data_IF_519589455192
#
_entry.id   IF_519589455192
#
_cell.length_a   1.000
_cell.length_b   1.000
_cell.length_c   1.000
_cell.angle_alpha   90.00
_cell.angle_beta   90.00
_cell.angle_gamma   90.00
#
_symmetry.space_group_name_H-M   'P 1'
#
loop_
_entity.id
_entity.type
_entity.pdbx_description
1 polymer ?
#
# COMPACT_ATOMS: atom_id res chain seq x y z
N UNK A 1 17.66 14.51 -2.36
CA UNK A 1 17.03 13.26 -1.89
C UNK A 1 15.52 13.25 -2.31
N UNK A 2 15.31 12.48 -3.33
CA UNK A 2 13.93 12.66 -3.88
C UNK A 2 12.87 12.40 -2.62
N UNK A 3 11.81 13.22 -2.23
CA UNK A 3 11.03 12.06 -1.59
C UNK A 3 9.46 12.17 -2.03
N UNK A 4 8.79 11.44 -1.57
CA UNK A 4 7.07 10.99 -2.25
C UNK A 4 6.26 11.02 -1.25
N UNK A 5 5.70 12.40 -1.33
CA UNK A 5 4.11 12.26 -0.14
C UNK A 5 2.94 12.16 -1.03
N UNK A 6 2.32 10.83 -0.40
CA UNK A 6 0.87 10.35 -0.62
C UNK A 6 0.48 10.84 0.18
N UNK A 7 -0.97 11.63 -0.18
CA UNK A 7 -2.39 12.48 0.59
C UNK A 7 -3.49 11.06 0.07
N UNK A 8 -3.77 10.29 0.88
CA UNK A 8 -4.90 9.20 0.66
C UNK A 8 -5.98 9.86 1.32
N UNK A 9 -7.23 9.44 0.35
CA UNK A 9 -8.69 9.51 1.25
C UNK A 9 -8.86 9.66 2.80
N UNK A 10 -9.66 9.38 2.97
CA UNK A 10 -10.20 9.03 4.40
C UNK A 10 -10.99 7.89 4.32
N UNK A 11 -9.88 6.59 4.69
CA UNK A 11 -9.70 5.24 4.87
C UNK A 11 -9.46 5.01 6.36
N UNK A 12 -10.55 3.98 7.21
CA UNK A 12 -10.32 3.26 8.37
C UNK A 12 -8.60 3.00 8.71
N UNK A 13 -7.58 3.01 7.73
CA UNK A 13 -6.48 2.40 8.07
C UNK A 13 -5.48 3.11 7.26
N UNK A 14 -3.95 3.54 7.43
CA UNK A 14 -3.09 4.17 6.70
C UNK A 14 -2.91 3.58 5.32
N UNK A 15 -3.18 2.55 5.25
CA UNK A 15 -3.15 1.43 3.68
C UNK A 15 -4.41 0.93 2.89
N UNK A 16 -5.57 1.41 3.66
CA UNK A 16 -6.91 1.62 3.45
C UNK A 16 -6.52 -0.29 3.01
N UNK A 17 -6.40 -1.34 3.40
CA UNK A 17 -6.19 -2.87 3.41
C UNK A 17 -7.22 -3.48 3.98
N UNK A 18 -7.94 -2.94 5.39
CA UNK A 18 -8.63 -2.98 6.45
C UNK A 18 -10.08 -3.55 6.05
N UNK A 19 -10.46 -4.19 5.50
CA UNK A 19 -11.77 -4.66 5.28
C UNK A 19 -12.05 -6.19 4.61
N UNK A 20 -12.96 -6.47 4.31
CA UNK A 20 -13.02 -7.84 3.91
C UNK A 20 -13.30 -7.42 2.32
N UNK A 21 -12.81 -6.46 1.87
CA UNK A 21 -13.39 -6.21 0.47
C UNK A 21 -11.72 -5.13 0.07
N UNK A 22 -10.63 -5.94 0.31
CA UNK A 22 -9.84 -5.40 0.43
C UNK A 22 -9.48 -4.42 -1.56
N UNK A 23 -9.12 -3.17 -1.94
CA UNK A 23 -8.74 -2.77 -2.65
C UNK A 23 -7.79 -3.36 -3.67
N UNK A 24 -7.78 -3.64 -4.49
CA UNK A 24 -6.18 -4.17 -5.45
C UNK A 24 -5.02 -3.21 -6.05
N UNK A 25 -5.46 -2.32 -6.22
CA UNK A 25 -5.14 -1.14 -6.82
C UNK A 25 -4.53 -0.67 -5.41
N UNK A 26 -4.95 -0.53 -4.40
CA UNK A 26 -4.26 0.08 -2.51
C UNK A 26 -3.31 -1.06 -2.47
N UNK A 27 -3.03 -2.39 -2.32
CA UNK A 27 -2.28 -3.42 -2.59
C UNK A 27 -0.99 -3.19 -2.98
N UNK A 28 -0.90 -2.80 -4.87
CA UNK A 28 -0.42 -2.89 -5.96
C UNK A 28 0.58 -1.55 -5.36
N UNK A 29 0.10 -0.57 -5.49
CA UNK A 29 0.47 0.94 -4.80
C UNK A 29 1.18 0.83 -3.57
N UNK A 30 0.63 -0.06 -2.55
CA UNK A 30 1.56 0.08 -1.16
C UNK A 30 3.34 -0.77 -1.72
N UNK A 31 2.51 -1.85 -2.82
CA UNK A 31 3.93 -2.53 -3.25
C UNK A 31 4.88 -1.46 -3.98
N UNK A 32 4.22 -0.91 -4.66
CA UNK A 32 5.04 -0.10 -5.42
C UNK A 32 5.68 0.84 -4.78
N UNK A 33 5.41 2.00 -3.43
CA UNK A 33 6.00 2.31 -2.37
C UNK A 33 7.01 2.16 -1.77
N UNK A 34 6.85 0.47 -1.40
CA UNK A 34 8.09 -0.33 -1.01
C UNK A 34 9.30 -0.46 -1.86
N UNK A 35 9.18 -0.57 -2.47
CA UNK A 35 10.03 -0.43 -3.91
C UNK A 35 10.80 0.37 -4.25
N UNK A 36 9.90 1.43 -4.18
CA UNK A 36 10.79 3.04 -4.32
C UNK A 36 11.79 3.25 -3.14
N UNK A 37 11.51 3.01 -1.55
CA UNK A 37 12.02 2.90 -0.38
C UNK A 37 13.06 2.20 -0.37
N UNK A 38 13.27 0.97 -1.19
CA UNK A 38 14.08 0.23 -1.67
C UNK A 38 15.55 0.68 -2.34
N UNK A 39 14.34 1.25 -3.35
CA UNK A 39 15.69 2.42 -4.35
C UNK A 39 16.44 3.74 -3.67
N UNK A 40 16.04 3.74 -2.49
CA UNK A 40 16.58 5.09 -1.94
C UNK A 40 15.42 6.33 -1.80
N UNK A 41 14.66 6.15 -2.46
CA UNK A 41 13.15 6.88 -2.35
C UNK A 41 12.84 7.13 -1.12
N UNK A 42 13.02 8.05 -0.44
CA UNK A 42 11.91 8.72 0.74
C UNK A 42 10.58 8.47 0.55
N UNK A 43 9.57 7.89 1.01
CA UNK A 43 8.43 7.91 1.12
C UNK A 43 7.34 7.85 1.95
N UNK A 44 6.62 9.28 2.35
CA UNK A 44 5.55 9.41 3.39
C UNK A 44 4.28 9.23 3.15
N UNK A 45 3.63 8.70 3.44
CA UNK A 45 2.14 8.51 3.28
C UNK A 45 0.83 9.22 4.75
N UNK A 46 0.26 10.42 4.34
CA UNK A 46 -1.00 10.36 5.31
C UNK A 46 -2.14 10.08 4.64
N UNK A 47 -3.01 9.72 5.48
CA UNK A 47 -4.30 9.55 5.75
C UNK A 47 -5.09 11.12 6.22
N UNK A 48 -6.37 11.22 4.99
CA UNK A 48 -7.01 12.07 5.94
C UNK A 48 -8.08 12.29 7.46
N UNK A 49 -8.25 10.95 7.66
CA UNK A 49 -8.95 10.34 8.55
C UNK A 49 -8.28 10.48 9.73
N UNK A 50 -6.65 9.94 9.66
CA UNK A 50 -5.95 9.90 10.81
C UNK A 50 -5.14 10.91 10.91
N UNK A 51 -4.50 12.03 9.85
CA UNK A 51 -4.11 12.73 9.58
C UNK A 51 -4.04 14.59 9.38
N UNK A 52 -5.27 14.64 9.56
CA UNK A 52 -6.17 15.96 8.89
C UNK A 52 -5.14 17.19 8.71
N UNK A 53 -4.35 17.36 10.01
CA UNK A 53 -3.47 18.32 10.22
C UNK A 53 -2.31 18.71 8.67
N UNK A 54 -1.49 17.31 8.08
CA UNK A 54 -1.18 17.06 7.21
C UNK A 54 -1.97 17.75 5.84
N UNK A 55 -2.64 17.19 5.81
CA UNK A 55 -3.36 18.19 4.58
C UNK A 55 -3.55 19.24 4.74
N UNK A 56 -4.13 20.00 5.83
CA UNK A 56 -3.85 21.49 5.94
C UNK A 56 -2.74 22.34 5.83
N UNK A 57 -1.34 21.45 6.31
CA UNK A 57 0.06 22.46 6.42
C UNK A 57 0.61 22.21 4.90
N UNK A 58 -0.17 21.43 3.99
CA UNK A 58 0.15 21.43 2.56
C UNK A 58 -0.51 22.83 1.92
N UNK A 59 -0.13 24.09 1.58
CA UNK A 59 -0.99 24.65 0.60
C UNK A 59 -1.61 24.61 -0.71
N UNK A 60 -1.12 23.32 -1.17
CA UNK A 60 -1.16 22.71 -2.81
C UNK A 60 -2.34 21.96 -2.27
N UNK A 61 -2.05 20.70 -1.25
CA UNK A 61 -3.04 19.96 -0.89
C UNK A 61 -4.07 20.55 -0.26
N UNK A 62 -4.03 21.47 0.53
CA UNK A 62 -5.32 22.22 0.78
C UNK A 62 -6.31 23.37 0.08
N UNK A 63 -5.37 23.47 -1.70
CA UNK A 63 -6.17 24.37 -2.29
C UNK A 63 -7.04 22.61 -3.09
N UNK A 64 -6.53 22.16 -3.79
CA UNK A 64 -6.92 21.07 -4.17
C UNK A 64 -8.55 20.72 -3.46
N UNK A 65 -8.15 19.93 -2.25
CA UNK A 65 -9.18 19.97 -1.30
C UNK A 65 -10.22 20.74 -1.34
N UNK A 66 -10.31 22.37 -1.25
CA UNK A 66 -11.00 23.49 -1.12
C UNK A 66 -11.62 23.06 -2.77
N UNK A 67 -11.09 23.16 -3.56
CA UNK A 67 -11.57 23.31 -5.00
C UNK A 67 -12.28 21.86 -4.98
N UNK A 68 -11.54 21.14 -5.39
CA UNK A 68 -12.03 20.07 -5.78
C UNK A 68 -13.04 18.71 -4.53
N UNK A 69 -12.67 18.84 -3.61
CA UNK A 69 -12.87 17.89 -2.03
C UNK A 69 -12.32 16.68 -2.35
N UNK A 70 -12.59 15.84 -1.70
CA UNK A 70 -12.35 14.65 -1.47
C UNK A 70 -11.95 13.93 -2.81
N UNK A 71 -12.86 14.26 -3.90
CA UNK A 71 -12.66 13.72 -5.05
C UNK A 71 -11.40 13.72 -6.06
N UNK A 72 -10.27 15.04 -5.17
CA UNK A 72 -8.75 15.01 -5.84
C UNK A 72 -8.00 14.08 -5.41
N UNK A 73 -8.43 13.37 -4.06
CA UNK A 73 -7.25 12.02 -3.36
C UNK A 73 -7.78 11.16 -4.31
N UNK A 74 -6.40 10.11 -4.09
CA UNK A 74 -5.32 10.19 -3.76
C UNK A 74 -4.60 11.12 -4.53
N UNK A 75 -3.67 11.85 -3.65
CA UNK A 75 -3.36 13.25 -4.75
C UNK A 75 -1.62 12.85 -4.13
N UNK A 76 -0.33 12.73 -4.73
CA UNK A 76 0.79 12.66 -5.08
C UNK A 76 1.39 13.21 -5.12
N UNK A 77 2.45 13.91 -4.62
CA UNK A 77 3.83 14.52 -4.91
C UNK A 77 5.00 14.62 -4.27
N UNK A 78 6.29 14.56 -5.45
CA UNK A 78 7.20 14.35 -5.79
C UNK A 78 8.08 15.44 -5.99
N UNK A 79 8.98 15.53 -4.89
CA UNK A 79 10.28 16.90 -4.92
C UNK A 79 9.05 17.98 -4.12
N UNK A 80 8.38 17.90 -3.62
CA UNK A 80 7.78 18.98 -3.27
C UNK A 80 6.58 19.27 -4.30
N UNK A 81 5.75 19.14 -5.22
CA UNK A 81 5.41 19.28 -6.69
C UNK A 81 4.18 17.92 -6.88
N UNK A 82 2.92 18.61 -6.94
CA UNK A 82 2.07 17.37 -7.43
C UNK A 82 2.20 16.66 -8.59
N UNK A 83 1.85 15.36 -8.82
CA UNK A 83 2.37 14.45 -10.03
C UNK A 83 0.67 14.17 -10.66
N UNK A 84 0.26 13.85 -9.03
CA UNK A 84 -0.88 13.07 -9.75
C UNK A 84 -2.25 13.08 -8.46
N UNK A 85 -3.78 13.55 -9.32
CA UNK A 85 -4.83 13.39 -8.19
C UNK A 85 -5.79 12.57 -8.59
N UNK A 86 -6.56 12.35 -7.82
CA UNK A 86 -7.86 11.43 -7.75
C UNK A 86 -7.40 9.82 -8.42
N UNK A 87 -6.37 9.50 -8.43
CA UNK A 87 -5.63 8.37 -8.84
C UNK A 87 -4.37 7.97 -8.33
N UNK A 88 -3.97 6.64 -8.20
CA UNK A 88 -2.80 5.60 -7.78
C UNK A 88 -1.95 5.87 -8.84
N UNK A 89 -0.75 6.50 -9.17
CA UNK A 89 0.25 6.29 -10.40
C UNK A 89 0.94 5.22 -10.20
N UNK A 90 0.98 4.60 -11.38
CA UNK A 90 1.93 3.13 -11.60
C UNK A 90 2.99 3.44 -11.39
N UNK A 91 4.21 1.82 -11.02
CA UNK A 91 5.10 1.91 -10.88
C UNK A 91 6.21 2.64 -11.81
N UNK A 92 5.95 3.23 -12.71
CA UNK A 92 6.72 3.09 -14.41
C UNK A 92 6.53 4.47 -14.30
N UNK A 93 4.96 5.31 -13.63
CA UNK A 93 5.18 7.27 -14.03
C UNK A 93 6.16 7.56 -12.44
N UNK A 94 5.79 6.52 -11.30
CA UNK A 94 6.50 6.86 -10.13
C UNK A 94 8.31 6.92 -10.62
N UNK A 95 8.54 6.02 -10.60
CA UNK A 95 10.11 5.62 -11.39
C UNK A 95 10.57 6.70 -12.34
N UNK A 96 10.07 7.48 -12.83
CA UNK A 96 9.99 8.36 -14.47
C UNK A 96 9.97 9.83 -13.67
N UNK A 97 8.85 10.02 -12.61
CA UNK A 97 8.98 11.00 -12.15
C UNK A 97 10.31 11.42 -10.69
N UNK A 98 10.35 10.26 -10.31
CA UNK A 98 11.61 10.53 -9.34
C UNK A 98 12.76 10.05 -9.70
N UNK A 99 12.93 10.13 -10.76
CA UNK A 99 14.27 10.24 -11.50
C UNK A 99 14.97 9.24 -11.59
N UNK A 100 14.72 7.57 -11.58
CA UNK A 100 14.90 6.50 -11.53
C UNK A 100 14.86 5.97 -12.84
N UNK A 101 16.03 5.17 -13.06
CA UNK A 101 16.03 4.93 -14.68
C UNK A 101 14.96 3.33 -14.39
N UNK A 102 14.00 4.00 -15.32
CA UNK A 102 12.75 2.80 -15.51
C UNK A 102 13.04 1.26 -15.11
N UNK A 103 12.49 0.01 -14.25
CA UNK A 103 12.72 -0.68 -14.07
C UNK A 103 12.67 -1.62 -15.63
N UNK A 104 13.73 -2.14 -16.52
CA UNK A 104 13.48 -2.87 -17.17
C UNK A 104 13.05 -4.17 -16.60
N UNK A 105 11.40 -4.55 -17.29
CA UNK A 105 11.15 -5.61 -16.34
C UNK A 105 11.48 -7.02 -16.08
N UNK A 106 12.44 -6.70 -15.42
CA UNK A 106 13.47 -7.93 -14.71
C UNK A 106 13.38 -8.57 -13.15
N UNK A 107 12.42 -7.72 -12.86
CA UNK A 107 11.83 -7.68 -11.21
C UNK A 107 10.58 -7.45 -11.19
N UNK A 108 10.15 -8.03 -11.73
CA UNK A 108 8.77 -8.73 -11.41
C UNK A 108 8.58 -10.21 -11.21
N UNK A 109 8.14 -10.28 -9.86
CA UNK A 109 8.13 -12.00 -9.46
C UNK A 109 9.03 -12.87 -8.62
N UNK A 110 9.18 -13.38 -7.80
CA UNK A 110 8.44 -14.72 -7.38
C UNK A 110 6.72 -14.24 -6.30
N UNK A 111 5.79 -14.25 -6.72
CA UNK A 111 4.27 -15.35 -7.07
C UNK A 111 4.96 -16.17 -6.31
N UNK A 112 4.60 -16.46 -4.55
CA UNK A 112 4.75 -17.44 -4.12
C UNK A 112 3.85 -18.91 -4.74
N UNK A 113 4.86 -19.64 -5.54
CA UNK A 113 4.05 -20.75 -5.97
C UNK A 113 3.26 -21.38 -4.76
N UNK A 114 2.08 -21.79 -4.77
CA UNK A 114 1.71 -22.86 -4.13
C UNK A 114 1.94 -24.22 -4.34
N UNK A 115 3.15 -24.61 -3.79
CA UNK A 115 3.54 -26.10 -3.39
C UNK A 115 2.99 -26.67 -2.23
N UNK A 116 1.90 -27.03 -1.82
CA UNK A 116 1.64 -28.54 -1.14
C UNK A 116 2.22 -28.94 0.36
N UNK A 117 1.45 -29.23 1.13
CA UNK A 117 2.00 -30.00 2.01
C UNK A 117 3.04 -29.52 3.32
N UNK A 118 1.57 -29.62 4.35
CA UNK A 118 1.80 -30.59 5.84
C UNK A 118 0.57 -30.18 6.43
N UNK A 119 -0.25 -31.13 6.44
CA UNK A 119 -1.36 -31.55 7.31
C UNK A 119 -0.58 -31.88 8.32
N UNK A 120 -0.22 -31.32 9.10
CA UNK A 120 -0.09 -31.35 10.68
C UNK A 120 -1.14 -32.61 11.45
N UNK A 121 -0.82 -33.95 11.40
CA UNK A 121 -1.74 -34.82 12.28
C UNK A 121 -1.62 -34.25 13.84
N UNK A 122 -2.41 -33.83 14.41
CA UNK A 122 -2.19 -33.44 15.66
C UNK A 122 -1.83 -34.86 16.83
N UNK A 123 -0.70 -35.33 16.51
CA UNK A 123 0.03 -35.75 17.88
C UNK A 123 0.50 -35.14 18.68
N UNK A 124 -0.59 -34.68 19.44
CA UNK A 124 -0.60 -34.36 21.36
C UNK A 124 -0.10 -35.85 21.95
N UNK A 125 0.75 -35.94 22.61
CA UNK A 125 0.98 -36.95 23.61
C UNK A 125 0.81 -36.84 24.64
N UNK A 126 -0.46 -37.38 25.27
CA UNK A 126 -1.13 -36.95 26.59
C UNK A 126 -2.90 -38.27 26.97
N UNK A 127 -1.93 -38.74 27.55
CA UNK A 127 -2.61 -39.91 28.48
C UNK A 127 -3.76 -40.87 27.80
N UNK A 128 -3.69 -42.66 28.14
CA UNK A 128 -4.61 -43.51 27.55
C UNK A 128 -5.88 -43.32 28.35
N UNK A 129 -7.18 -43.47 28.04
CA UNK A 129 -8.53 -43.69 28.82
C UNK A 129 -9.78 -43.46 28.00
N UNK A 130 -10.03 -45.20 27.78
CA UNK A 130 -11.02 -45.60 27.55
C UNK A 130 -12.39 -44.70 26.68
N UNK A 131 -12.30 -45.31 25.70
CA UNK A 131 -13.57 -45.94 25.33
C UNK A 131 -14.48 -45.58 23.63
N UNK A 132 -14.43 -46.45 22.84
CA UNK A 132 -15.67 -46.62 21.65
C UNK A 132 -16.16 -45.53 21.21
N UNK A 133 -15.83 -45.31 20.18
CA UNK A 133 -16.32 -46.41 19.33
C UNK A 133 -17.22 -45.38 17.91
N UNK A 134 -17.28 -44.97 17.12
CA UNK A 134 -17.29 -43.83 15.80
C UNK A 134 -17.53 -44.92 14.63
N UNK A 135 -19.10 -45.25 14.10
CA UNK A 135 -19.13 -44.83 12.75
C UNK A 135 -19.40 -43.70 11.89
#
# INVERSE_FOLDING_TARGET
>A
MTTVHVFDPAMCCSTGICGPSVDRALVRFASDLAWLQRQGVTVERFNLSQQPAAFAADAEVKAALTEHGEACLPLVKIGGTVVSQGRYPSRADLATLAGLTAPTAAEATPAPTPTAAAEAPCCGPSKPGARTGCC
#
